data_IF_252826134519
#
_entry.id   IF_252826134519
#
_cell.length_a   1.000
_cell.length_b   1.000
_cell.length_c   1.000
_cell.angle_alpha   90.00
_cell.angle_beta   90.00
_cell.angle_gamma   90.00
#
_symmetry.space_group_name_H-M   'P 1'
#
loop_
_entity.id
_entity.type
_entity.pdbx_description
1 polymer ?
#
# COMPACT_ATOMS: atom_id res chain seq x y z
N UNK A 1 -4.24 23.44 1.86
CA UNK A 1 -3.70 22.78 1.17
C UNK A 1 -3.37 21.35 2.20
N UNK A 2 -3.69 20.40 2.07
CA UNK A 2 -4.05 19.39 3.19
C UNK A 2 -3.82 18.24 2.36
N UNK A 3 -3.50 17.71 1.28
CA UNK A 3 -3.53 16.79 0.24
C UNK A 3 -2.01 16.09 0.18
N UNK A 4 -1.48 16.40 0.96
CA UNK A 4 -0.17 15.99 0.80
C UNK A 4 0.66 14.62 1.54
N UNK A 5 -0.41 14.17 2.80
CA UNK A 5 0.24 13.30 3.98
C UNK A 5 -0.21 11.82 3.15
N UNK A 6 -1.10 11.80 2.66
CA UNK A 6 -1.29 10.65 2.06
C UNK A 6 -0.09 10.13 1.01
N UNK A 7 0.06 10.61 0.67
CA UNK A 7 1.44 11.15 -0.41
C UNK A 7 2.59 10.41 -0.22
N UNK A 8 2.78 10.42 1.43
CA UNK A 8 4.04 9.80 2.02
C UNK A 8 4.43 8.51 1.38
N UNK A 9 3.07 7.90 2.01
CA UNK A 9 2.82 6.19 1.30
C UNK A 9 3.23 5.97 -0.45
N UNK A 10 2.69 6.75 -1.16
CA UNK A 10 2.87 6.95 -1.71
C UNK A 10 4.23 7.36 -2.96
N UNK A 11 5.04 7.79 -1.91
CA UNK A 11 6.45 8.20 -2.48
C UNK A 11 7.02 6.83 -2.51
N UNK A 12 6.97 5.30 -1.57
CA UNK A 12 7.31 4.09 -1.93
C UNK A 12 6.55 3.55 -3.21
N UNK A 13 5.12 3.55 -3.30
CA UNK A 13 4.46 2.76 -4.44
C UNK A 13 5.33 3.92 -5.51
N UNK A 14 5.62 5.52 -5.81
CA UNK A 14 5.87 6.03 -7.01
C UNK A 14 7.16 6.41 -6.98
N UNK A 15 8.47 6.05 -5.88
CA UNK A 15 9.51 5.93 -5.80
C UNK A 15 10.28 4.34 -6.51
N UNK A 16 8.90 3.60 -6.58
CA UNK A 16 9.27 2.74 -7.82
C UNK A 16 9.47 2.74 -8.90
N UNK A 17 9.12 4.07 -10.18
CA UNK A 17 8.84 4.31 -10.69
C UNK A 17 10.30 5.56 -11.17
N UNK A 18 11.00 5.61 -10.49
CA UNK A 18 11.95 6.83 -10.19
C UNK A 18 13.72 6.27 -9.92
N UNK A 19 13.89 5.08 -9.83
CA UNK A 19 15.00 4.44 -9.30
C UNK A 19 15.43 3.38 -10.19
N UNK A 20 15.48 3.61 -11.58
CA UNK A 20 16.06 2.68 -12.67
C UNK A 20 17.60 2.92 -13.26
N UNK A 21 18.76 2.63 -12.21
CA UNK A 21 19.99 2.89 -13.12
C UNK A 21 20.63 1.37 -12.27
N UNK A 22 20.57 -0.27 -13.62
CA UNK A 22 21.62 -0.59 -13.77
C UNK A 22 21.25 -1.69 -13.64
N UNK A 23 21.24 -2.47 -14.78
CA UNK A 23 21.74 -4.24 -15.22
C UNK A 23 20.74 -5.19 -14.84
N UNK A 24 20.51 -6.07 -15.90
CA UNK A 24 19.81 -7.40 -16.13
C UNK A 24 20.03 -8.23 -14.55
N UNK A 25 18.92 -8.24 -14.32
CA UNK A 25 18.50 -9.73 -13.28
C UNK A 25 17.29 -10.33 -13.78
N UNK A 26 16.66 -11.15 -14.38
CA UNK A 26 15.81 -11.71 -14.04
C UNK A 26 15.59 -12.39 -13.25
N UNK A 27 14.96 -12.06 -11.95
CA UNK A 27 14.55 -12.42 -10.93
C UNK A 27 12.80 -13.00 -11.24
N UNK A 28 12.96 -13.87 -10.78
CA UNK A 28 11.49 -14.67 -10.72
C UNK A 28 10.51 -13.40 -9.82
N UNK A 29 9.81 -12.89 -10.54
CA UNK A 29 8.42 -12.18 -10.48
C UNK A 29 7.92 -12.88 -8.80
N UNK A 30 7.93 -12.36 -8.00
CA UNK A 30 7.19 -12.73 -7.12
C UNK A 30 5.89 -12.26 -7.08
N UNK A 31 4.61 -12.62 -6.64
CA UNK A 31 3.32 -12.84 -6.61
C UNK A 31 2.48 -11.86 -8.05
N UNK A 32 2.20 -12.25 -8.70
CA UNK A 32 1.29 -11.45 -9.89
C UNK A 32 0.06 -10.97 -9.35
N UNK A 33 -0.27 -11.57 -8.12
CA UNK A 33 -1.98 -11.80 -7.53
C UNK A 33 -1.65 -10.85 -6.61
N UNK A 34 -2.79 -10.21 -6.25
CA UNK A 34 -3.38 -9.99 -4.85
C UNK A 34 -3.51 -11.34 -4.68
N UNK A 35 -2.87 -10.68 -2.57
CA UNK A 35 -3.23 -11.21 -1.24
C UNK A 35 -4.67 -11.26 -1.47
N UNK A 36 -5.60 -12.66 -1.37
CA UNK A 36 -6.96 -12.86 -1.34
C UNK A 36 -7.87 -12.14 -0.24
N UNK A 37 -7.16 -11.16 0.91
CA UNK A 37 -7.93 -10.77 1.69
C UNK A 37 -7.86 -8.91 1.00
N UNK A 38 -7.16 -8.89 0.36
CA UNK A 38 -7.01 -7.25 -0.27
C UNK A 38 -8.31 -7.46 -0.99
N UNK A 39 -8.73 -7.94 -1.43
CA UNK A 39 -10.04 -8.42 -2.56
C UNK A 39 -11.51 -8.51 -2.00
N UNK A 40 -11.14 -8.93 -0.43
CA UNK A 40 -12.38 -8.98 0.34
C UNK A 40 -13.47 -7.56 0.60
N UNK A 41 -15.02 -7.71 0.74
CA UNK A 41 -15.47 -6.86 1.02
C UNK A 41 -14.78 -6.29 2.17
N UNK A 42 -14.82 -5.05 2.81
CA UNK A 42 -14.46 -3.98 3.77
C UNK A 42 -15.43 -3.59 4.17
N UNK A 43 -15.93 -3.95 5.53
CA UNK A 43 -17.47 -3.46 6.61
C UNK A 43 -16.62 -2.14 7.45
N UNK A 44 -17.71 -1.46 7.17
CA UNK A 44 -17.83 -0.43 8.04
C UNK A 44 -17.57 -0.80 9.24
N UNK A 45 -17.40 -1.23 10.69
CA UNK A 45 -17.11 -2.14 11.82
C UNK A 45 -15.66 -2.45 11.75
N UNK A 46 -15.94 -3.22 10.74
CA UNK A 46 -14.10 -3.75 10.19
C UNK A 46 -13.07 -2.55 10.49
N UNK A 47 -13.55 -1.22 9.56
CA UNK A 47 -12.74 -0.21 9.43
C UNK A 47 -12.48 0.53 10.97
N UNK A 48 -13.95 1.09 11.04
CA UNK A 48 -14.21 1.01 12.53
C UNK A 48 -13.64 0.76 13.92
N UNK A 49 -13.00 -0.35 13.51
CA UNK A 49 -12.52 -1.24 14.71
C UNK A 49 -10.82 -0.89 14.46
N UNK A 50 -10.49 -0.91 13.10
CA UNK A 50 -9.09 -0.81 12.64
C UNK A 50 -8.65 0.38 12.86
N UNK A 51 -9.60 2.01 13.00
CA UNK A 51 -9.12 3.27 13.42
C UNK A 51 -9.20 3.40 14.79
N UNK A 52 -9.91 2.36 15.67
CA UNK A 52 -9.32 2.68 16.72
C UNK A 52 -8.19 1.82 17.28
N UNK A 53 -7.65 1.02 16.23
CA UNK A 53 -6.53 0.12 16.58
C UNK A 53 -5.29 1.08 16.64
N UNK A 54 -5.42 1.87 15.30
CA UNK A 54 -4.00 2.27 14.90
C UNK A 54 -3.33 3.00 15.66
N UNK A 55 -3.36 3.59 16.96
CA UNK A 55 -2.11 4.21 17.96
C UNK A 55 -1.93 3.17 18.73
N UNK A 56 -2.30 1.93 19.13
CA UNK A 56 -1.75 0.56 19.32
C UNK A 56 -0.95 0.20 18.27
N UNK A 57 -1.26 -0.05 16.59
CA UNK A 57 -0.19 -0.70 15.85
C UNK A 57 1.08 0.59 15.81
N UNK A 58 0.64 1.59 16.08
CA UNK A 58 1.65 2.73 15.58
C UNK A 58 2.52 2.56 16.78
N UNK A 59 2.13 2.51 17.84
CA UNK A 59 2.71 2.45 18.95
C UNK A 59 3.67 0.79 19.25
N UNK A 60 2.98 -0.21 18.86
CA UNK A 60 3.99 -1.63 18.55
C UNK A 60 5.18 -1.42 17.55
N UNK A 61 4.56 -0.95 16.25
CA UNK A 61 5.68 -0.36 15.30
C UNK A 61 6.93 0.49 15.24
N UNK A 62 7.12 1.67 16.26
CA UNK A 62 7.62 2.24 16.80
C UNK A 62 8.55 2.14 17.56
N UNK A 63 8.10 1.10 18.92
CA UNK A 63 8.47 0.10 19.77
C UNK A 63 9.54 -1.39 19.18
N UNK A 64 9.09 -1.57 18.05
CA UNK A 64 9.90 -2.65 16.82
C UNK A 64 10.85 -1.92 16.14
N UNK A 65 10.87 -1.07 16.08
CA UNK A 65 12.01 -0.07 15.29
C UNK A 65 11.31 -0.54 13.60
N UNK A 66 10.08 -0.74 13.66
CA UNK A 66 9.44 -0.73 11.88
C UNK A 66 9.90 0.22 10.87
N UNK A 67 10.46 -0.46 9.87
CA UNK A 67 10.83 0.84 9.31
C UNK A 67 10.31 0.20 7.74
N UNK A 68 9.96 1.28 6.93
CA UNK A 68 9.41 0.60 5.70
C UNK A 68 10.56 0.12 4.45
N UNK A 69 10.86 -1.12 3.92
CA UNK A 69 11.84 -1.57 3.79
C UNK A 69 11.97 -1.00 1.90
N UNK A 70 12.98 -0.53 1.43
CA UNK A 70 13.26 -0.02 0.56
C UNK A 70 12.51 -1.29 -0.72
N UNK A 71 11.94 -0.60 -1.47
CA UNK A 71 11.46 -2.27 -2.83
C UNK A 71 12.62 -2.42 -2.92
N UNK A 72 13.05 -3.98 -3.26
CA UNK A 72 14.10 -4.50 -3.99
C UNK A 72 13.40 -4.16 -5.35
N UNK A 73 14.15 -3.58 -6.14
CA UNK A 73 14.10 -4.13 -7.79
C UNK A 73 13.65 -5.51 -8.44
N UNK A 74 12.86 -5.64 -9.57
CA UNK A 74 12.09 -6.50 -9.83
C UNK A 74 10.99 -7.37 -9.31
N UNK A 75 10.56 -6.52 -7.63
CA UNK A 75 9.38 -7.05 -7.09
C UNK A 75 8.50 -6.37 -7.51
N UNK A 76 7.32 -7.33 -7.93
CA UNK A 76 5.62 -6.67 -8.22
C UNK A 76 4.95 -5.67 -7.19
N UNK A 77 4.42 -4.78 -8.00
CA UNK A 77 3.61 -3.77 -7.10
C UNK A 77 2.67 -4.49 -6.21
N UNK A 78 2.21 -5.78 -6.60
CA UNK A 78 0.95 -6.54 -5.40
C UNK A 78 2.05 -7.13 -4.40
N UNK A 79 3.52 -7.57 -4.91
CA UNK A 79 4.05 -8.28 -3.78
C UNK A 79 4.57 -7.27 -2.98
N UNK A 80 4.67 -6.21 -2.98
CA UNK A 80 5.16 -4.71 -1.77
C UNK A 80 4.47 -4.39 -0.80
N UNK A 81 2.90 -4.85 -1.46
CA UNK A 81 1.72 -5.15 -0.41
C UNK A 81 1.78 -5.83 0.65
N UNK A 82 2.31 -7.06 0.17
CA UNK A 82 2.54 -8.42 0.98
C UNK A 82 3.50 -7.91 1.84
N UNK A 83 4.85 -7.75 1.24
CA UNK A 83 6.15 -7.20 2.07
C UNK A 83 5.98 -6.06 3.23
N UNK A 84 4.92 -5.08 2.78
CA UNK A 84 4.21 -3.58 3.68
C UNK A 84 3.77 -4.61 5.10
N UNK A 85 2.25 -5.37 4.95
CA UNK A 85 1.96 -5.57 5.82
C UNK A 85 2.00 -6.93 6.49
N UNK A 86 3.15 -8.02 5.70
CA UNK A 86 3.54 -8.78 6.87
C UNK A 86 5.28 -8.48 7.53
N UNK A 87 5.61 -7.16 7.29
CA UNK A 87 6.91 -6.70 7.33
C UNK A 87 6.41 -6.15 9.02
N UNK A 88 4.97 -5.90 8.84
CA UNK A 88 4.54 -5.01 10.32
C UNK A 88 4.22 -5.74 11.53
N UNK A 89 4.29 -6.91 10.97
CA UNK A 89 4.32 -7.92 12.12
C UNK A 89 5.85 -8.55 13.17
N UNK A 90 5.64 -7.14 13.76
CA UNK A 90 7.36 -6.81 14.57
C UNK A 90 6.77 -7.26 15.81
N UNK A 91 8.04 -7.96 17.34
CA UNK A 91 8.23 -8.19 18.20
C UNK A 91 6.98 -7.52 19.42
N UNK A 92 6.03 -7.78 20.16
CA UNK A 92 5.15 -7.45 20.65
C UNK A 92 3.72 -7.27 20.10
N UNK A 93 3.63 -7.14 18.66
CA UNK A 93 2.65 -6.34 18.05
C UNK A 93 1.64 -7.13 18.60
N UNK A 94 1.18 -8.55 18.92
CA UNK A 94 0.07 -9.25 19.18
C UNK A 94 -0.18 -8.81 20.56
N UNK A 95 0.64 -8.52 21.22
CA UNK A 95 -0.22 -7.59 22.77
C UNK A 95 -0.68 -6.71 22.63
N UNK A 96 0.44 -5.63 21.62
CA UNK A 96 -0.13 -4.10 21.52
C UNK A 96 -1.68 -4.33 20.82
N UNK A 97 -1.65 -5.26 20.10
CA UNK A 97 -3.44 -5.64 19.39
C UNK A 97 -4.36 -6.04 20.13
N UNK A 98 -3.90 -6.97 21.11
CA UNK A 98 -4.60 -7.89 21.86
C UNK A 98 -6.50 -7.16 22.28
N UNK A 99 -6.32 -5.86 22.49
CA UNK A 99 -7.94 -5.26 22.38
C UNK A 99 -8.38 -5.26 21.59
N UNK A 100 -8.10 -5.49 20.22
CA UNK A 100 -8.59 -5.42 18.75
C UNK A 100 -8.40 -6.82 18.09
N UNK A 101 -8.41 -7.64 18.97
CA UNK A 101 -8.50 -9.05 18.58
C UNK A 101 -7.02 -9.69 17.81
N UNK A 102 -6.05 -8.77 18.23
CA UNK A 102 -4.85 -8.99 17.84
C UNK A 102 -4.03 -9.21 16.27
N UNK A 103 -2.92 -9.49 16.20
CA UNK A 103 -2.31 -9.29 14.59
C UNK A 103 -3.16 -9.65 13.45
N UNK A 104 -3.75 -11.16 14.20
CA UNK A 104 -4.69 -12.23 12.94
C UNK A 104 -5.81 -11.06 12.59
N UNK A 105 -6.57 -10.28 13.79
CA UNK A 105 -7.69 -9.50 13.34
C UNK A 105 -7.26 -8.17 12.33
N UNK A 106 -6.47 -7.94 12.64
CA UNK A 106 -5.94 -6.44 11.68
C UNK A 106 -5.19 -6.79 10.58
N UNK A 107 -4.61 -7.67 10.59
CA UNK A 107 -3.66 -7.93 9.12
C UNK A 107 -4.41 -8.23 7.85
N UNK A 108 -5.54 -8.46 8.03
CA UNK A 108 -7.22 -8.54 7.10
C UNK A 108 -7.59 -7.14 6.53
N UNK A 109 -7.56 -6.65 7.66
CA UNK A 109 -8.23 -4.95 7.28
C UNK A 109 -7.27 -4.22 6.70
N UNK A 110 -5.90 -4.93 7.05
CA UNK A 110 -4.79 -3.42 6.49
C UNK A 110 -4.43 -3.70 4.76
N UNK A 111 -4.89 -5.02 4.68
CA UNK A 111 -4.45 -5.48 2.93
C UNK A 111 -5.75 -5.14 2.26
N UNK A 112 -7.18 -5.02 2.89
CA UNK A 112 -8.36 -4.52 2.23
C UNK A 112 -8.16 -3.02 2.04
N UNK A 113 -7.39 -2.07 3.27
CA UNK A 113 -7.37 -0.70 2.80
C UNK A 113 -6.36 -0.14 2.30
N UNK A 114 -5.33 -0.91 2.26
CA UNK A 114 -4.20 -0.28 1.29
C UNK A 114 -4.29 -0.94 -0.08
N UNK A 115 -5.00 -1.71 -0.50
CA UNK A 115 -5.89 -2.13 -1.64
C UNK A 115 -6.41 -1.20 -2.47
N UNK A 116 -7.55 -0.77 -1.72
CA UNK A 116 -8.31 0.61 -1.98
C UNK A 116 -7.79 1.89 -1.63
N UNK A 117 -6.59 2.13 -0.76
CA UNK A 117 -5.91 3.13 -0.93
C UNK A 117 -5.12 3.49 -2.27
N UNK A 118 -4.68 2.44 -3.00
CA UNK A 118 -3.97 2.34 -3.67
C UNK A 118 -4.49 2.63 -5.12
N UNK A 119 -5.73 1.40 -5.23
CA UNK A 119 -6.73 1.96 -6.30
C UNK A 119 -7.47 3.24 -6.65
N UNK A 120 -7.58 3.70 -5.39
CA UNK A 120 -8.31 5.44 -5.13
C UNK A 120 -6.90 6.31 -5.78
N UNK A 121 -5.95 5.63 -5.91
CA UNK A 121 -4.76 6.59 -6.39
C UNK A 121 -4.41 6.54 -7.85
N UNK A 122 -4.44 5.22 -8.23
CA UNK A 122 -4.96 5.15 -9.32
C UNK A 122 -5.68 5.84 -10.42
N UNK A 123 -6.86 5.52 -9.78
CA UNK A 123 -8.07 6.24 -10.20
C UNK A 123 -8.00 7.66 -10.32
N UNK A 124 -7.27 8.36 -9.35
CA UNK A 124 -6.62 10.07 -9.16
C UNK A 124 -5.76 10.07 -9.75
N UNK A 125 -4.91 9.37 -10.26
CA UNK A 125 -3.55 9.66 -11.10
C UNK A 125 -4.31 10.51 -12.40
N UNK A 126 -3.24 11.89 -12.60
CA UNK A 126 -3.33 13.09 -13.26
C UNK A 126 -3.07 12.68 -14.48
N UNK A 127 -3.96 13.05 -15.75
CA UNK A 127 -3.38 13.07 -17.23
C UNK A 127 -2.07 13.23 -17.36
N UNK A 128 -1.57 14.54 -16.81
CA UNK A 128 -0.40 14.85 -17.28
C UNK A 128 1.04 13.96 -16.98
N UNK A 129 0.62 13.31 -15.68
CA UNK A 129 1.21 12.25 -15.18
C UNK A 129 1.02 11.35 -15.93
N UNK A 130 0.50 10.75 -16.20
CA UNK A 130 0.00 9.57 -17.27
C UNK A 130 1.03 9.63 -18.26
N UNK A 131 0.69 10.80 -19.16
CA UNK A 131 1.58 11.36 -20.07
C UNK A 131 3.05 11.42 -20.20
N UNK A 132 3.33 11.99 -19.04
CA UNK A 132 4.54 12.43 -18.60
C UNK A 132 5.53 10.97 -18.43
N UNK A 133 4.77 9.77 -18.32
CA UNK A 133 5.34 8.43 -18.23
C UNK A 133 5.51 7.60 -19.83
N UNK A 134 4.33 7.82 -20.57
CA UNK A 134 4.53 7.63 -22.13
C UNK A 134 5.53 8.18 -22.54
N UNK A 135 5.85 9.50 -22.58
CA UNK A 135 6.83 10.48 -23.28
C UNK A 135 7.86 10.30 -22.76
N UNK A 136 8.23 9.56 -21.30
CA UNK A 136 9.78 8.91 -21.38
C UNK A 136 10.27 7.67 -21.72
N UNK A 137 10.98 8.17 -22.85
CA UNK A 137 11.14 6.40 -23.90
C UNK A 137 12.49 5.78 -23.30
N UNK A 138 12.43 6.26 -21.90
CA UNK A 138 13.93 5.80 -21.64
C UNK A 138 13.84 4.29 -20.91
N UNK A 139 14.71 3.59 -21.04
CA UNK A 139 14.65 2.07 -20.10
C UNK A 139 14.11 2.11 -18.98
N UNK A 140 14.44 2.97 -18.10
CA UNK A 140 13.32 3.33 -16.80
C UNK A 140 12.08 3.81 -16.93
N UNK A 141 11.74 4.79 -18.01
CA UNK A 141 10.41 5.48 -18.25
C UNK A 141 9.55 3.82 -18.79
N UNK A 142 9.99 3.39 -19.93
CA UNK A 142 9.05 2.15 -20.01
C UNK A 142 8.71 0.88 -19.12
N UNK A 143 9.71 0.67 -17.98
CA UNK A 143 9.15 0.07 -17.18
C UNK A 143 7.99 0.54 -16.38
N UNK A 144 8.99 1.66 -16.27
CA UNK A 144 7.36 2.81 -15.18
C UNK A 144 6.15 2.97 -15.79
N UNK A 145 5.85 2.90 -17.39
CA UNK A 145 4.50 3.23 -17.72
C UNK A 145 4.30 1.31 -17.70
N UNK A 146 4.91 0.53 -17.76
CA UNK A 146 4.80 -0.88 -17.82
C UNK A 146 3.91 -1.37 -16.65
N UNK A 147 4.59 -0.85 -15.48
CA UNK A 147 4.04 -1.10 -13.64
C UNK A 147 2.91 -0.61 -13.46
N UNK A 148 2.47 0.89 -13.94
CA UNK A 148 1.36 1.61 -14.06
C UNK A 148 0.39 1.31 -14.55
N UNK A 149 0.79 0.46 -15.78
CA UNK A 149 -0.39 -0.32 -16.47
C UNK A 149 -0.79 -1.69 -15.92
N UNK A 150 0.21 -2.18 -15.68
CA UNK A 150 -0.09 -3.67 -14.26
C UNK A 150 -0.90 -3.10 -13.32
N UNK A 151 -0.41 -2.49 -12.96
CA UNK A 151 -0.96 -1.98 -11.33
C UNK A 151 -2.47 -1.58 -11.76
N UNK A 152 -2.74 -0.03 -12.57
CA UNK A 152 -3.74 -0.50 -12.74
C UNK A 152 -4.61 -1.11 -13.16
N UNK A 153 -4.66 -2.06 -14.02
CA UNK A 153 -4.99 -3.27 -14.45
C UNK A 153 -5.85 -4.00 -12.92
N UNK A 154 -4.74 -4.28 -12.54
CA UNK A 154 -5.06 -5.33 -10.78
C UNK A 154 -6.03 -4.45 -10.00
N UNK A 155 -6.25 -2.95 -9.63
CA UNK A 155 -6.72 -2.37 -9.46
C UNK A 155 -8.12 -2.05 -9.64
N UNK A 156 -8.15 -2.55 -10.86
CA UNK A 156 -9.92 -2.94 -11.16
C UNK A 156 -10.74 -3.52 -10.10
N UNK A 157 -9.74 -4.91 -9.62
CA UNK A 157 -10.46 -5.79 -9.13
C UNK A 157 -10.86 -5.71 -7.73
N UNK A 158 -10.33 -4.29 -7.21
CA UNK A 158 -10.45 -3.83 -6.12
C UNK A 158 -11.91 -3.08 -5.65
N UNK A 159 -12.81 -3.63 -4.82
CA UNK A 159 -14.20 -3.88 -4.85
C UNK A 159 -14.43 -2.44 -4.32
N UNK A 160 -15.69 -1.60 -5.72
CA UNK A 160 -15.69 -0.31 -5.22
C UNK A 160 -15.83 0.19 -4.15
N UNK A 161 -16.79 -0.74 -3.21
CA UNK A 161 -17.03 -0.18 -1.77
C UNK A 161 -16.42 -0.09 -1.15
N UNK A 162 -15.21 -0.73 -0.67
CA UNK A 162 -13.74 -0.95 -0.38
C UNK A 162 -13.32 0.75 -0.72
N UNK A 163 -13.07 1.07 -1.72
CA UNK A 163 -12.62 2.49 -2.04
C UNK A 163 -13.57 3.41 -1.42
N UNK A 164 -15.37 3.58 -1.35
CA UNK A 164 -16.01 4.35 -1.04
C UNK A 164 -15.65 4.82 0.08
N UNK A 165 -15.56 3.15 0.88
CA UNK A 165 -15.57 3.13 2.33
C UNK A 165 -14.58 3.76 3.02
N UNK A 166 -13.22 3.45 2.05
CA UNK A 166 -11.85 4.32 2.43
C UNK A 166 -11.90 5.83 2.45
N UNK A 167 -12.84 6.31 1.21
CA UNK A 167 -12.27 7.88 1.09
C UNK A 167 -13.67 8.56 2.17
N UNK A 168 -14.65 7.63 3.05
CA UNK A 168 -15.26 8.23 3.53
C UNK A 168 -14.35 8.10 5.41
N UNK A 169 -13.79 7.27 5.40
CA UNK A 169 -13.15 7.58 6.79
C UNK A 169 -11.57 7.87 6.47
N UNK A 170 -10.99 8.97 5.61
CA UNK A 170 -9.62 9.04 4.70
C UNK A 170 -8.74 10.04 5.79
N UNK A 171 -9.88 10.97 6.72
CA UNK A 171 -9.07 11.78 7.73
C UNK A 171 -9.04 10.76 9.01
N UNK A 172 -9.52 9.66 9.01
CA UNK A 172 -9.33 8.85 10.12
C UNK A 172 -8.20 7.93 9.94
N UNK A 173 -7.51 7.69 8.79
CA UNK A 173 -6.72 6.81 8.19
C UNK A 173 -5.66 7.68 8.05
N UNK A 174 -5.45 9.01 7.69
CA UNK A 174 -4.31 9.52 8.08
C UNK A 174 -2.97 9.22 8.88
N UNK A 175 -2.97 8.97 9.99
CA UNK A 175 -2.01 8.15 10.54
C UNK A 175 -1.17 7.37 10.19
N UNK A 176 -1.74 6.06 9.36
CA UNK A 176 -1.13 5.27 8.20
C UNK A 176 -0.45 6.15 7.52
N UNK A 177 0.05 6.83 6.97
CA UNK A 177 1.08 7.61 6.72
C UNK A 177 2.10 8.08 7.20
N UNK A 178 2.23 7.36 8.68
CA UNK A 178 3.34 7.86 9.61
C UNK A 178 3.26 6.56 10.58
N UNK A 179 3.14 5.42 9.91
CA UNK A 179 3.40 4.33 10.95
C UNK A 179 4.61 4.18 11.37
N UNK A 180 5.05 3.67 12.40
CA UNK A 180 6.31 3.20 13.19
C UNK A 180 7.25 4.52 13.11
N UNK A 181 6.81 5.53 12.80
CA UNK A 181 7.55 7.48 13.23
C UNK A 181 7.35 7.99 14.25
#
# INVERSE_FOLDING_TARGET
>A
MRTLTLVAIFVVLAGAFCAGNSDQRTSPMTSTKWPKEALSPLSEDELVQFVKALPALSGALKAGKWETKPQREGTSPLSTLTDLVEGMKVAGINESLKPFGGWARIRPTLYKVFAATAALVIDRASPEFVEGMKQDTTAGGRRSLQDFEFFKSACTQVPEANKQLVTRFQEQLQPLGSLGN
#
